data_IF_244824314392
#
_entry.id   IF_244824314392
#
_cell.length_a   1.000
_cell.length_b   1.000
_cell.length_c   1.000
_cell.angle_alpha   90.00
_cell.angle_beta   90.00
_cell.angle_gamma   90.00
#
_symmetry.space_group_name_H-M   'P 1'
#
loop_
_entity.id
_entity.type
_entity.pdbx_description
1 polymer ?
#
# COMPACT_ATOMS: atom_id res chain seq x y z
N UNK A 1 -8.96 56.58 0.34
CA UNK A 1 -7.99 55.84 -0.12
C UNK A 1 -7.92 54.35 1.11
N UNK A 2 -8.66 54.64 2.11
CA UNK A 2 -8.63 53.52 3.11
C UNK A 2 -9.70 52.32 2.73
N UNK A 3 -9.99 52.28 1.64
CA UNK A 3 -10.44 50.97 1.29
C UNK A 3 -9.83 49.48 0.48
N UNK A 4 -8.69 50.20 -0.49
CA UNK A 4 -8.21 49.67 -1.44
C UNK A 4 -7.62 48.38 -0.45
N UNK A 5 -7.05 48.71 0.85
CA UNK A 5 -6.24 47.67 1.41
C UNK A 5 -7.02 46.45 2.34
N UNK A 6 -8.16 46.44 1.73
CA UNK A 6 -8.79 45.29 2.35
C UNK A 6 -9.08 44.33 1.06
N UNK A 7 -8.79 44.69 0.20
CA UNK A 7 -9.42 43.38 -1.06
C UNK A 7 -8.09 42.79 -1.32
N UNK A 8 -6.98 42.95 -0.84
CA UNK A 8 -5.60 42.46 -0.90
C UNK A 8 -5.64 41.25 -0.22
N UNK A 9 -5.95 41.18 0.98
CA UNK A 9 -5.61 40.19 1.93
C UNK A 9 -6.88 38.65 1.81
N UNK A 10 -7.59 39.25 0.93
CA UNK A 10 -8.90 37.53 0.69
C UNK A 10 -8.55 36.75 -0.13
N UNK A 11 -7.22 37.10 -0.79
CA UNK A 11 -7.16 36.33 -2.12
C UNK A 11 -6.67 34.70 -2.03
N UNK A 12 -5.88 34.87 -0.48
CA UNK A 12 -4.74 33.50 -0.30
C UNK A 12 -5.15 33.07 0.71
N UNK A 13 -6.32 32.26 0.63
CA UNK A 13 -6.48 31.32 1.11
C UNK A 13 -6.85 30.14 0.08
N UNK A 14 -5.92 30.00 -0.54
CA UNK A 14 -5.43 28.85 -1.58
C UNK A 14 -5.80 27.20 -0.91
N UNK A 15 -6.92 27.50 -0.74
CA UNK A 15 -7.38 25.82 -0.80
C UNK A 15 -6.54 24.84 -1.34
N UNK A 16 -5.58 24.59 0.30
CA UNK A 16 -4.54 23.48 -0.37
C UNK A 16 -5.13 21.65 -0.14
N UNK A 17 -6.02 21.50 -1.14
CA UNK A 17 -7.02 20.10 -1.16
C UNK A 17 -5.49 19.09 -1.11
N UNK A 18 -5.33 18.51 -0.34
CA UNK A 18 -4.29 17.44 -0.26
C UNK A 18 -5.09 16.59 -1.14
N UNK A 19 -4.08 16.81 -2.79
CA UNK A 19 -4.37 15.91 -3.80
C UNK A 19 -4.26 14.36 -3.08
N UNK A 20 -5.03 13.73 -3.67
CA UNK A 20 -5.08 12.02 -3.22
C UNK A 20 -3.87 11.82 -4.65
N UNK A 21 -2.85 11.01 -4.40
CA UNK A 21 -1.79 10.79 -5.49
C UNK A 21 -2.80 10.07 -6.54
N UNK A 22 -2.48 10.10 -7.58
CA UNK A 22 -2.73 9.73 -8.36
C UNK A 22 -2.71 7.76 -8.51
N UNK A 23 -3.72 6.69 -8.58
CA UNK A 23 -3.78 5.25 -8.70
C UNK A 23 -4.29 4.76 -7.34
N UNK A 24 -4.52 6.02 -6.11
CA UNK A 24 -5.30 6.08 -4.98
C UNK A 24 -7.17 5.23 -5.80
N UNK A 25 -7.76 4.40 -5.09
CA UNK A 25 -9.35 3.96 -5.42
C UNK A 25 -9.88 5.11 -4.72
N UNK A 26 -11.22 5.78 -5.38
CA UNK A 26 -11.95 6.93 -5.15
C UNK A 26 -12.54 6.82 -3.71
N UNK A 27 -12.65 5.31 -2.57
CA UNK A 27 -13.31 5.23 -2.14
C UNK A 27 -12.50 5.46 -0.72
N UNK A 28 -11.55 6.05 -0.76
CA UNK A 28 -10.71 6.70 0.43
C UNK A 28 -11.03 8.05 0.67
N UNK A 29 -11.65 8.06 1.94
CA UNK A 29 -12.25 9.27 2.96
C UNK A 29 -11.06 10.37 3.15
N UNK A 30 -9.60 9.76 2.84
CA UNK A 30 -8.31 9.95 3.24
C UNK A 30 -7.14 9.52 2.29
N UNK A 31 -6.66 10.80 2.44
CA UNK A 31 -5.27 10.28 1.50
C UNK A 31 -4.61 8.83 2.18
N UNK A 32 -3.97 7.57 1.85
CA UNK A 32 -4.25 6.71 2.94
C UNK A 32 -2.40 6.96 3.33
N UNK A 33 -2.28 6.19 4.50
CA UNK A 33 -1.32 7.02 5.26
C UNK A 33 -0.04 6.20 5.20
N UNK A 34 -0.39 5.20 4.45
CA UNK A 34 0.75 4.12 3.88
C UNK A 34 0.96 3.04 3.07
N UNK A 35 1.32 2.56 2.06
CA UNK A 35 1.30 1.71 1.11
C UNK A 35 2.00 0.12 1.66
N UNK A 36 0.81 -1.08 1.49
CA UNK A 36 1.40 -2.50 2.01
C UNK A 36 1.38 -3.48 0.88
N UNK A 37 2.25 -4.28 0.72
CA UNK A 37 2.44 -5.48 0.04
C UNK A 37 2.53 -6.65 0.71
N UNK A 38 1.38 -7.34 0.48
CA UNK A 38 1.69 -8.56 0.96
C UNK A 38 2.19 -9.91 -0.39
N UNK A 39 2.91 -10.50 0.83
CA UNK A 39 3.08 -11.98 -0.49
C UNK A 39 3.27 -12.88 0.34
N UNK A 40 2.72 -14.14 -0.73
CA UNK A 40 2.51 -15.38 -0.31
C UNK A 40 2.79 -16.57 -1.39
N UNK A 41 2.63 -17.99 -0.96
CA UNK A 41 3.03 -18.43 -1.75
C UNK A 41 2.08 -19.61 -1.55
N UNK A 42 1.19 -20.44 -3.08
CA UNK A 42 0.59 -21.47 -2.94
C UNK A 42 1.13 -23.22 -3.23
N UNK A 43 2.69 -22.60 -2.95
CA UNK A 43 3.29 -24.22 -2.99
C UNK A 43 3.96 -24.48 -1.91
N UNK A 44 3.20 -24.48 -0.56
CA UNK A 44 3.18 -24.75 0.68
C UNK A 44 2.48 -25.31 1.05
N UNK A 45 2.34 -25.99 2.24
CA UNK A 45 1.62 -27.36 2.63
C UNK A 45 0.20 -26.56 2.96
N UNK A 46 -0.85 -27.09 2.67
CA UNK A 46 -2.17 -26.67 2.80
C UNK A 46 -2.45 -26.06 3.98
N UNK A 47 -2.69 -26.22 4.78
CA UNK A 47 -2.87 -25.24 6.26
C UNK A 47 -1.70 -23.87 6.36
N UNK A 48 -0.34 -23.94 5.72
CA UNK A 48 0.15 -22.66 5.61
C UNK A 48 -0.80 -21.93 4.86
N UNK A 49 -1.08 -22.47 3.22
CA UNK A 49 -2.17 -21.73 2.68
C UNK A 49 -3.37 -21.21 2.92
N UNK A 50 -3.92 -22.17 3.45
CA UNK A 50 -5.38 -21.76 4.15
C UNK A 50 -4.92 -20.61 5.06
N UNK A 51 -4.37 -20.49 6.20
CA UNK A 51 -3.45 -19.38 7.31
C UNK A 51 -3.27 -18.40 5.86
N UNK A 52 -2.01 -18.14 4.62
CA UNK A 52 -2.24 -16.83 4.39
C UNK A 52 -3.60 -16.41 3.63
N UNK A 53 -4.53 -17.05 3.22
CA UNK A 53 -5.88 -16.90 2.50
C UNK A 53 -6.73 -16.68 3.66
N UNK A 54 -7.04 -16.38 4.60
CA UNK A 54 -7.57 -16.15 5.45
C UNK A 54 -7.06 -14.45 6.02
N UNK A 55 -5.59 -14.96 6.26
CA UNK A 55 -4.73 -13.51 6.91
C UNK A 55 -5.02 -12.40 5.89
N UNK A 56 -5.11 -13.01 4.47
CA UNK A 56 -4.88 -11.41 3.29
C UNK A 56 -6.63 -11.42 3.60
N UNK A 57 -8.05 -11.87 3.59
CA UNK A 57 -8.70 -11.63 3.72
C UNK A 57 -9.11 -10.78 5.38
N UNK A 58 -8.27 -10.91 6.05
CA UNK A 58 -8.42 -9.79 7.31
C UNK A 58 -7.92 -8.63 6.97
N UNK A 59 -6.33 -8.44 5.93
CA UNK A 59 -6.20 -7.34 5.96
C UNK A 59 -6.94 -6.54 4.66
N UNK A 60 -7.67 -7.09 4.06
CA UNK A 60 -8.55 -6.31 2.89
C UNK A 60 -9.42 -5.68 4.01
N UNK A 61 -10.13 -6.56 5.28
CA UNK A 61 -10.72 -5.57 6.04
C UNK A 61 -10.49 -4.93 6.49
N UNK A 62 -9.11 -4.65 7.47
CA UNK A 62 -8.58 -3.73 7.89
C UNK A 62 -8.08 -2.58 6.88
N UNK A 63 -7.93 -2.78 5.85
CA UNK A 63 -8.07 -1.58 4.88
C UNK A 63 -8.85 -0.73 4.56
N UNK A 64 -10.21 -1.31 4.12
CA UNK A 64 -10.76 -0.25 3.88
C UNK A 64 -11.63 0.66 5.00
N UNK A 65 -11.09 0.21 6.76
CA UNK A 65 -11.23 1.11 7.86
C UNK A 65 -10.06 2.19 8.15
N UNK A 66 -8.95 1.98 7.97
CA UNK A 66 -7.80 2.15 8.12
C UNK A 66 -7.13 2.76 7.20
N UNK A 67 -7.49 3.25 6.03
CA UNK A 67 -6.88 4.25 5.37
C UNK A 67 -5.21 3.72 4.89
N UNK A 68 -5.14 2.62 4.52
CA UNK A 68 -4.10 2.48 3.60
C UNK A 68 -3.61 1.63 2.46
N UNK A 69 -3.01 1.77 1.36
CA UNK A 69 -3.28 0.87 0.72
C UNK A 69 -2.29 -0.64 0.57
N UNK A 70 -3.11 -1.77 -0.07
CA UNK A 70 -2.73 -2.78 0.03
C UNK A 70 -3.31 -3.89 -0.97
N UNK A 71 -1.74 -3.91 -1.66
CA UNK A 71 -1.66 -5.28 -2.79
C UNK A 71 -1.30 -6.25 -2.37
N UNK A 72 -1.56 -7.13 -3.26
CA UNK A 72 -1.66 -8.42 -2.69
C UNK A 72 -0.81 -9.46 -3.93
N UNK A 73 0.12 -10.06 -3.42
CA UNK A 73 0.65 -11.02 -4.77
C UNK A 73 0.88 -12.24 -4.06
N UNK A 74 1.07 -13.24 -5.31
CA UNK A 74 1.24 -14.88 -5.03
C UNK A 74 2.70 -14.94 -6.16
N UNK A 75 3.14 -13.98 -6.73
CA UNK A 75 4.48 -13.79 -7.48
C UNK A 75 5.08 -12.81 -7.13
N UNK A 76 6.06 -12.97 -6.49
CA UNK A 76 7.07 -12.18 -6.01
C UNK A 76 8.01 -11.33 -7.12
N UNK A 77 7.94 -12.47 -8.53
CA UNK A 77 8.90 -11.90 -9.67
C UNK A 77 8.71 -10.50 -10.07
N UNK A 78 7.28 -10.32 -10.09
CA UNK A 78 6.62 -9.04 -10.69
C UNK A 78 6.98 -7.72 -9.90
N UNK A 79 7.30 -7.95 -8.72
CA UNK A 79 7.97 -6.76 -7.85
C UNK A 79 10.03 -6.43 -8.27
N UNK A 80 10.52 -5.88 -9.06
CA UNK A 80 11.83 -5.43 -8.84
C UNK A 80 11.83 -4.91 -7.41
N UNK A 81 13.04 -4.63 -7.55
CA UNK A 81 13.42 -3.67 -6.44
C UNK A 81 12.91 -2.10 -6.71
N UNK A 82 13.02 -1.16 -7.70
CA UNK A 82 12.16 -0.06 -7.85
C UNK A 82 10.62 0.00 -7.57
N UNK A 83 9.90 -1.10 -7.85
CA UNK A 83 8.98 -1.71 -7.86
C UNK A 83 8.26 -1.41 -5.97
N UNK A 84 9.36 -1.69 -5.60
CA UNK A 84 9.25 -2.11 -3.91
C UNK A 84 9.48 -0.95 -2.97
N UNK A 85 9.91 -0.03 -3.60
CA UNK A 85 10.23 1.34 -3.06
C UNK A 85 8.94 1.91 -3.00
N UNK A 86 7.89 1.45 -3.45
CA UNK A 86 6.71 2.06 -3.63
C UNK A 86 5.90 2.12 -1.98
N UNK A 87 6.65 0.62 -1.43
CA UNK A 87 6.05 0.13 -0.51
C UNK A 87 6.52 0.53 0.89
N UNK A 88 5.96 0.78 1.73
CA UNK A 88 6.16 1.01 3.11
C UNK A 88 6.42 -0.38 3.96
N UNK A 89 5.85 -0.84 3.79
CA UNK A 89 5.66 -2.10 4.56
C UNK A 89 5.56 -3.50 3.72
N UNK A 90 5.92 -4.82 3.82
CA UNK A 90 6.11 -5.88 2.97
C UNK A 90 5.93 -6.89 3.76
N UNK A 91 4.54 -7.58 3.94
CA UNK A 91 3.98 -8.45 4.49
C UNK A 91 4.47 -10.26 4.06
N UNK A 92 5.05 -10.86 4.30
CA UNK A 92 5.38 -12.07 3.72
C UNK A 92 4.41 -13.24 5.08
N UNK A 93 4.07 -14.39 4.40
CA UNK A 93 2.64 -14.51 5.07
C UNK A 93 3.20 -16.01 5.52
N UNK A 94 3.47 -16.70 4.77
CA UNK A 94 3.92 -18.42 4.61
C UNK A 94 5.72 -18.53 4.34
N UNK A 95 6.18 -17.95 3.39
CA UNK A 95 7.77 -17.98 2.86
C UNK A 95 7.83 -16.50 2.58
N UNK A 96 9.39 -16.31 2.56
CA UNK A 96 10.00 -15.30 1.70
C UNK A 96 11.06 -15.63 0.39
N UNK A 97 10.66 -14.60 -0.70
CA UNK A 97 11.18 -14.89 -1.58
C UNK A 97 12.42 -15.53 -1.53
N UNK A 98 12.43 -16.52 -2.24
CA UNK A 98 14.01 -17.28 -2.77
C UNK A 98 14.32 -16.97 -4.07
N UNK A 99 15.38 -16.57 -4.31
CA UNK A 99 15.91 -16.25 -5.11
C UNK A 99 16.59 -17.10 -6.21
N UNK A 100 15.81 -16.79 -7.12
CA UNK A 100 15.80 -17.88 -8.36
C UNK A 100 16.88 -18.60 -8.19
N UNK A 101 18.14 -19.41 -7.92
CA UNK A 101 19.66 -19.64 -8.64
C UNK A 101 20.39 -19.60 -7.40
N UNK A 102 20.02 -19.76 -6.64
CA UNK A 102 21.36 -20.55 -5.10
C UNK A 102 20.60 -21.45 -4.11
N UNK A 103 20.78 -22.35 -4.64
CA UNK A 103 20.75 -24.27 -3.96
C UNK A 103 21.70 -23.72 -3.14
N UNK A 104 21.33 -23.34 -1.77
CA UNK A 104 22.28 -23.57 -0.50
C UNK A 104 21.86 -24.25 0.07
N UNK A 105 22.50 -25.34 -0.08
CA UNK A 105 21.91 -26.88 0.60
C UNK A 105 22.53 -26.42 2.30
N UNK A 106 21.75 -26.21 3.48
CA UNK A 106 21.99 -25.67 4.65
C UNK A 106 22.26 -28.13 4.86
#
# INVERSE_FOLDING_TARGET
>A
MKHLFILLFTACTLLTYAQVPEGYPANYAKAPRFKALIYYTQHAEEAHVQFAEQATTFFKKLNYGDGFVLDITTDFSKYPYEKLKEYNVIIMLNTSPQHQGRTRCF
#
